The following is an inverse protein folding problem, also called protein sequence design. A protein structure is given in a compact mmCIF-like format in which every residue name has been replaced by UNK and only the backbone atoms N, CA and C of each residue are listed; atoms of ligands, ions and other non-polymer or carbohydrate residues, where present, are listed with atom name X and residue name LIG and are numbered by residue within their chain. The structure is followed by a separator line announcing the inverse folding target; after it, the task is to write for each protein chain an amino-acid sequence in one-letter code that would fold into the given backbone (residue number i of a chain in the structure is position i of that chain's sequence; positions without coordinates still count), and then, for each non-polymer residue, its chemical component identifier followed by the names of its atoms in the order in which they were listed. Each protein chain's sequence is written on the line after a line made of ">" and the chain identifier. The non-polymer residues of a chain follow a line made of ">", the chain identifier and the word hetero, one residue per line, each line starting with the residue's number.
data_IF_206326654943
#
_entry.id   IF_206326654943
#
_cell.length_a   1.000
_cell.length_b   1.000
_cell.length_c   1.000
_cell.angle_alpha   90.00
_cell.angle_beta   90.00
_cell.angle_gamma   90.00
#
_symmetry.space_group_name_H-M   'P 1'
#
loop_
_entity.id
_entity.type
_entity.pdbx_description
1 polymer ?
#
# COMPACT_ATOMS: atom_id res chain seq x y z
N UNK A 1 35.96 -0.67 13.80
CA UNK A 1 34.96 0.03 13.34
C UNK A 1 33.48 -0.42 14.25
N UNK A 2 32.63 0.56 15.56
CA UNK A 2 32.09 -0.12 16.69
C UNK A 2 30.64 -0.10 15.79
N UNK A 3 29.91 -1.13 16.81
CA UNK A 3 28.04 -1.58 15.86
C UNK A 3 27.60 -0.32 16.11
N UNK A 4 27.99 1.20 16.54
CA UNK A 4 27.23 2.26 16.60
C UNK A 4 27.36 2.69 14.37
N UNK A 5 28.26 2.46 14.00
CA UNK A 5 28.35 2.66 12.17
C UNK A 5 27.55 1.98 12.07
N UNK A 6 26.72 0.97 11.88
CA UNK A 6 25.69 0.02 11.72
C UNK A 6 24.16 0.92 12.07
N UNK A 7 23.98 2.30 12.65
CA UNK A 7 23.21 2.95 12.28
C UNK A 7 22.92 3.47 11.46
N UNK A 8 23.30 2.99 9.90
CA UNK A 8 22.58 3.13 8.69
C UNK A 8 21.40 3.87 8.86
N UNK A 9 21.41 5.01 8.44
CA UNK A 9 20.35 6.32 8.73
C UNK A 9 18.80 5.20 8.03
N UNK A 10 18.30 4.49 9.26
CA UNK A 10 17.40 4.29 8.82
C UNK A 10 16.09 5.82 8.71
N UNK A 11 15.83 5.95 7.30
CA UNK A 11 14.97 6.99 6.97
C UNK A 11 13.47 6.36 7.36
N UNK A 12 12.95 6.04 7.65
CA UNK A 12 11.57 5.80 8.20
C UNK A 12 10.50 7.51 7.37
N UNK A 13 10.30 6.80 6.34
CA UNK A 13 8.80 7.62 5.59
C UNK A 13 7.85 7.46 6.34
N UNK A 14 7.26 7.89 7.44
CA UNK A 14 6.16 7.67 6.90
C UNK A 14 5.10 8.04 8.42
N UNK A 15 4.28 9.43 8.28
CA UNK A 15 3.51 10.35 8.88
C UNK A 15 2.22 10.53 8.34
N UNK A 16 1.61 9.71 7.48
CA UNK A 16 0.24 9.67 6.77
C UNK A 16 -0.60 8.53 7.11
N UNK A 17 -1.45 8.56 8.11
CA UNK A 17 -2.80 7.75 8.00
C UNK A 17 -3.48 8.14 6.74
N UNK A 18 -3.74 7.04 6.16
CA UNK A 18 -4.73 6.51 5.07
C UNK A 18 -6.29 6.46 5.33
N UNK A 19 -6.96 7.10 5.18
CA UNK A 19 -8.43 7.40 5.45
C UNK A 19 -9.14 6.76 3.72
N UNK A 20 -9.97 6.15 3.85
CA UNK A 20 -11.03 5.84 2.11
C UNK A 20 -11.06 6.89 1.61
N UNK A 21 -11.04 7.85 2.05
CA UNK A 21 -11.06 9.42 1.16
C UNK A 21 -9.87 9.31 0.57
N UNK A 22 -8.66 8.98 0.46
CA UNK A 22 -7.82 8.70 -0.19
C UNK A 22 -6.58 7.72 -0.89
N UNK A 23 -7.89 6.93 -0.98
CA UNK A 23 -7.95 6.07 -2.17
C UNK A 23 -9.10 5.08 -2.70
N UNK A 24 -9.27 4.90 -3.76
CA UNK A 24 -10.50 4.34 -4.17
C UNK A 24 -10.30 3.20 -4.71
N UNK A 25 -11.36 2.65 -5.46
CA UNK A 25 -11.54 0.99 -6.19
C UNK A 25 -11.49 1.97 -7.15
N UNK A 26 -10.64 1.20 -7.73
CA UNK A 26 -10.47 0.81 -9.78
C UNK A 26 -10.49 0.08 -10.75
N UNK A 27 -10.94 -0.42 -11.56
CA UNK A 27 -10.58 -1.28 -12.74
C UNK A 27 -9.12 -0.77 -13.45
N UNK A 28 -8.06 -1.78 -13.06
CA UNK A 28 -7.01 -1.55 -14.03
C UNK A 28 -7.29 -1.99 -15.07
N UNK A 29 -7.16 -1.63 -16.07
CA UNK A 29 -7.03 -2.52 -17.16
C UNK A 29 -5.30 -2.41 -18.01
N UNK A 30 -4.67 -3.85 -17.99
CA UNK A 30 -3.69 -3.44 -18.57
C UNK A 30 -3.63 -4.93 -19.30
N UNK A 31 -2.42 -5.07 -20.52
CA UNK A 31 -2.18 -5.68 -21.29
C UNK A 31 -1.21 -6.56 -20.93
N UNK A 32 -0.55 -7.89 -20.97
CA UNK A 32 0.20 -9.13 -20.33
C UNK A 32 0.50 -10.04 -21.38
N UNK A 33 1.30 -10.12 -22.56
CA UNK A 33 1.15 -10.64 -23.16
C UNK A 33 0.30 -11.24 -24.48
N UNK A 34 0.05 -9.83 -25.12
CA UNK A 34 -1.08 -9.29 -25.94
C UNK A 34 -2.99 -9.83 -24.99
N UNK A 35 -2.95 -9.80 -24.08
CA UNK A 35 -4.14 -10.51 -23.58
C UNK A 35 -4.63 -8.78 -22.53
N UNK A 36 -5.86 -8.32 -22.68
CA UNK A 36 -6.14 -7.40 -22.01
C UNK A 36 -6.82 -7.56 -20.59
N UNK A 37 -6.71 -7.71 -19.75
CA UNK A 37 -6.75 -7.98 -18.24
C UNK A 37 -7.21 -7.08 -17.67
N UNK A 38 -8.22 -6.97 -16.72
CA UNK A 38 -9.34 -6.19 -16.07
C UNK A 38 -9.03 -6.60 -14.16
N UNK A 39 -8.43 -5.46 -13.43
CA UNK A 39 -8.09 -6.10 -12.04
C UNK A 39 -8.53 -5.20 -11.29
N UNK A 40 -10.04 -5.65 -10.45
CA UNK A 40 -9.87 -4.51 -9.67
C UNK A 40 -8.79 -4.30 -8.32
N UNK A 41 -8.05 -3.04 -8.19
CA UNK A 41 -7.37 -2.37 -7.74
C UNK A 41 -7.67 -1.28 -6.71
N UNK A 42 -7.22 -1.57 -5.76
CA UNK A 42 -7.28 -0.34 -4.26
C UNK A 42 -5.57 0.63 -5.40
N UNK A 43 -6.25 1.87 -5.10
CA UNK A 43 -5.52 2.92 -5.41
C UNK A 43 -5.02 3.48 -4.16
N UNK A 44 -3.39 3.44 -4.15
CA UNK A 44 -3.35 4.52 -2.68
C UNK A 44 -2.21 5.70 -2.81
N UNK A 45 -2.91 7.08 -2.92
CA UNK A 45 -2.23 7.86 -3.61
C UNK A 45 -1.38 9.22 -2.37
N UNK A 46 -0.41 8.77 -2.18
CA UNK A 46 0.72 10.07 -1.77
C UNK A 46 1.29 11.01 -1.97
N UNK A 47 1.78 11.83 -2.59
CA UNK A 47 2.65 12.90 -2.93
C UNK A 47 4.37 12.45 -2.20
N UNK A 48 3.99 12.52 -1.25
CA UNK A 48 5.07 12.19 -0.31
C UNK A 48 5.65 11.49 -0.14
N UNK A 49 5.33 10.05 -1.28
CA UNK A 49 6.13 9.32 -1.42
C UNK A 49 6.57 8.99 -2.52
N UNK A 50 6.86 10.45 -3.33
CA UNK A 50 7.77 10.38 -4.75
C UNK A 50 9.27 9.90 -4.31
N UNK A 51 10.25 10.41 -3.67
CA UNK A 51 11.45 9.70 -3.09
C UNK A 51 11.77 8.24 -2.63
N UNK A 52 10.87 8.00 -2.06
CA UNK A 52 10.91 6.62 -1.34
C UNK A 52 10.35 5.87 -2.41
N UNK A 53 9.39 5.86 -3.29
CA UNK A 53 8.94 5.23 -4.80
C UNK A 53 9.83 4.98 -5.90
N UNK A 54 11.19 5.92 -5.52
CA UNK A 54 12.11 6.30 -7.04
C UNK A 54 13.29 5.74 -6.30
N UNK A 55 13.31 5.70 -4.95
CA UNK A 55 14.60 4.99 -4.10
C UNK A 55 14.32 3.32 -4.48
N UNK A 56 12.45 2.73 -4.34
CA UNK A 56 12.33 1.38 -3.85
C UNK A 56 12.11 0.66 -5.76
N UNK A 57 13.32 -0.23 -5.24
CA UNK A 57 13.73 -1.31 -6.38
C UNK A 57 13.96 -2.71 -6.07
N UNK A 58 13.52 -3.44 -6.82
CA UNK A 58 13.86 -4.76 -6.69
C UNK A 58 12.22 -5.03 -6.16
N UNK A 59 12.29 -6.56 -5.73
CA UNK A 59 11.59 -7.34 -4.87
C UNK A 59 11.28 -6.51 -3.69
N UNK A 60 9.94 -7.11 -2.93
CA UNK A 60 9.39 -6.34 -1.73
C UNK A 60 9.66 -7.52 -0.89
N UNK A 61 9.40 -7.85 0.38
CA UNK A 61 9.30 -8.54 1.30
C UNK A 61 7.36 -8.43 1.59
N UNK A 62 6.94 -9.43 1.34
CA UNK A 62 5.67 -10.19 1.40
C UNK A 62 5.10 -8.93 2.36
N UNK A 63 3.73 -7.86 1.82
CA UNK A 63 3.00 -6.79 3.05
C UNK A 63 2.33 -7.98 4.07
N UNK A 64 2.71 -7.31 5.26
CA UNK A 64 1.93 -7.69 6.46
C UNK A 64 1.40 -6.90 6.59
N UNK A 65 -0.12 -7.41 7.53
CA UNK A 65 -0.98 -6.55 8.21
C UNK A 65 -0.75 -6.58 9.25
N UNK A 66 -0.39 -5.45 10.67
CA UNK A 66 -0.14 -5.33 11.77
C UNK A 66 -1.42 -4.64 12.31
N UNK A 67 -1.78 -5.13 13.41
CA UNK A 67 -2.74 -4.07 14.07
C UNK A 67 -2.08 -4.07 15.90
N UNK A 68 -2.40 -2.33 15.62
CA UNK A 68 -1.49 -1.38 16.62
C UNK A 68 -2.90 -1.40 17.88
N UNK A 69 -3.48 -1.74 18.86
CA UNK A 69 -4.16 -2.08 19.71
C UNK A 69 -4.07 -0.59 20.72
N UNK A 70 -3.04 0.00 21.02
CA UNK A 70 -3.05 1.28 21.57
C UNK A 70 -3.89 2.25 20.81
N UNK A 71 -3.48 2.87 19.56
CA UNK A 71 -3.57 3.44 18.57
C UNK A 71 -5.21 3.45 17.96
N UNK A 72 -5.51 1.84 18.43
CA UNK A 72 -6.79 1.59 16.97
C UNK A 72 -6.55 1.47 15.69
N UNK A 73 -5.66 1.25 15.37
CA UNK A 73 -5.17 1.25 14.31
C UNK A 73 -4.62 -0.12 13.27
N UNK A 74 -5.23 0.17 12.18
CA UNK A 74 -4.49 -1.50 10.85
C UNK A 74 -3.02 -0.80 10.49
N UNK A 75 -2.02 -1.21 10.81
CA UNK A 75 -0.93 -0.85 9.24
C UNK A 75 -0.72 -1.93 8.35
N UNK A 76 -0.71 -1.57 7.21
CA UNK A 76 -0.07 -2.54 5.79
C UNK A 76 1.37 -2.43 5.99
N UNK A 77 2.23 -2.82 6.42
CA UNK A 77 3.77 -2.43 6.38
C UNK A 77 4.32 -2.74 5.22
N UNK A 78 5.09 -2.21 4.04
CA UNK A 78 5.08 -2.61 2.83
C UNK A 78 6.90 -2.49 3.02
N UNK A 79 7.68 -3.30 2.97
CA UNK A 79 9.21 -2.92 2.75
C UNK A 79 10.06 -3.73 1.98
N UNK A 80 10.46 -3.14 0.82
CA UNK A 80 11.47 -3.42 -0.11
C UNK A 80 12.74 -3.94 0.24
N UNK A 81 13.20 -4.73 -0.81
CA UNK A 81 14.74 -5.59 0.00
C UNK A 81 16.09 -4.36 0.05
N UNK A 82 15.95 -3.05 -0.95
CA UNK A 82 16.76 -1.99 -0.52
C UNK A 82 16.68 -1.02 0.90
N UNK A 83 15.92 -1.42 1.78
CA UNK A 83 15.08 -0.90 3.44
C UNK A 83 14.26 -0.12 3.26
N UNK A 84 13.76 0.07 1.86
CA UNK A 84 12.81 1.43 1.95
C UNK A 84 11.79 0.81 2.54
N UNK A 85 10.80 1.70 3.35
CA UNK A 85 9.77 1.24 4.30
C UNK A 85 8.51 2.36 3.97
N UNK A 86 7.18 1.67 3.17
CA UNK A 86 6.21 2.44 3.65
C UNK A 86 5.01 1.92 4.53
N UNK A 87 4.72 2.76 5.74
CA UNK A 87 3.84 2.08 6.69
C UNK A 87 2.70 3.08 6.05
N UNK A 88 1.52 2.37 5.77
CA UNK A 88 0.17 2.99 5.45
C UNK A 88 -0.75 2.21 6.64
N UNK A 89 -1.36 3.60 7.50
CA UNK A 89 -1.89 3.12 8.67
C UNK A 89 -3.14 3.46 8.35
N UNK A 90 -4.60 2.84 8.84
CA UNK A 90 -5.80 2.71 8.42
C UNK A 90 -6.35 3.22 10.07
N UNK A 91 -7.12 3.77 9.95
CA UNK A 91 -8.34 3.98 11.23
C UNK A 91 -8.92 2.57 11.76
N UNK A 92 -8.97 2.38 12.79
CA UNK A 92 -10.20 1.14 13.09
C UNK A 92 -11.78 0.87 12.39
N UNK A 93 -12.57 2.26 12.29
CA UNK A 93 -13.33 2.47 11.81
C UNK A 93 -13.35 2.53 10.42
N UNK A 94 -11.99 2.92 9.59
CA UNK A 94 -12.06 2.65 8.00
C UNK A 94 -11.36 1.80 7.40
N UNK A 95 -10.26 0.73 8.98
CA UNK A 95 -9.95 -0.40 8.54
C UNK A 95 -11.20 -1.49 8.30
N UNK A 96 -12.61 -1.11 8.98
CA UNK A 96 -13.47 -1.85 9.74
C UNK A 96 -14.36 -1.75 7.73
N UNK A 97 -14.36 -0.70 7.86
CA UNK A 97 -15.36 -0.43 6.18
C UNK A 97 -14.35 -0.85 5.16
N UNK A 98 -13.24 -0.87 5.04
CA UNK A 98 -12.84 -1.86 4.05
C UNK A 98 -12.81 -3.58 4.23
N UNK A 99 -12.72 -4.32 5.20
CA UNK A 99 -13.03 -5.35 5.37
C UNK A 99 -14.18 -6.13 5.15
N UNK A 100 -15.70 -5.04 5.61
CA UNK A 100 -16.93 -4.91 4.74
C UNK A 100 -17.18 -5.19 3.70
N UNK A 101 -16.22 -4.69 2.92
CA UNK A 101 -16.41 -3.95 1.35
C UNK A 101 -16.38 -5.30 0.59
N UNK A 102 -17.08 -5.52 -0.10
CA UNK A 102 -17.26 -6.60 -1.27
C UNK A 102 -15.95 -7.01 -2.03
N UNK A 103 -15.46 -6.23 -2.43
CA UNK A 103 -14.18 -5.86 -3.35
C UNK A 103 -12.84 -6.58 -2.97
N UNK A 104 -12.75 -6.64 -0.99
CA UNK A 104 -11.95 -7.40 -0.58
C UNK A 104 -12.38 -8.74 -0.10
N UNK A 105 -13.39 -9.43 -0.28
CA UNK A 105 -14.17 -10.89 -0.26
C UNK A 105 -13.16 -11.21 -1.32
N UNK A 106 -12.59 -11.40 -2.52
CA UNK A 106 -12.01 -12.07 -3.38
C UNK A 106 -10.37 -11.54 -3.50
N UNK A 107 -8.94 -11.95 -3.79
CA UNK A 107 -8.33 -11.08 -4.16
C UNK A 107 -7.96 -10.11 -5.06
N UNK A 108 -7.21 -8.99 -5.02
CA UNK A 108 -7.43 -7.75 -5.40
C UNK A 108 -6.06 -7.12 -5.69
N UNK A 109 -5.75 -5.77 -6.12
CA UNK A 109 -4.56 -5.69 -5.95
C UNK A 109 -4.18 -4.35 -5.20
N UNK A 110 -3.24 -4.01 -4.79
CA UNK A 110 -2.92 -2.33 -4.40
C UNK A 110 -1.74 -1.48 -4.96
N UNK A 111 -1.95 -0.46 -5.73
CA UNK A 111 -1.51 0.03 -6.37
C UNK A 111 -0.67 1.14 -5.24
N UNK A 112 0.37 1.25 -5.22
CA UNK A 112 1.29 2.59 -4.48
C UNK A 112 1.36 3.43 -5.19
N UNK A 113 0.61 4.98 -5.54
CA UNK A 113 1.68 5.85 -6.09
C UNK A 113 1.62 7.37 -5.47
N UNK A 114 2.64 8.06 -6.25
CA UNK A 114 2.46 9.25 -5.90
C UNK A 114 1.78 10.46 -6.65
N UNK A 115 0.76 9.75 -7.17
CA UNK A 115 0.31 10.77 -7.94
C UNK A 115 -1.51 10.02 -7.92
N UNK A 116 -2.55 11.15 -8.11
CA UNK A 116 -3.39 10.67 -8.76
C UNK A 116 -3.79 9.69 -10.08
N UNK A 117 -4.04 8.89 -10.20
CA UNK A 117 -4.37 8.41 -11.78
C UNK A 117 -5.68 8.59 -11.94
N UNK A 118 -5.87 9.31 -13.11
CA UNK A 118 -7.26 9.97 -14.29
C UNK A 118 -6.79 9.81 -15.58
N UNK A 119 -7.78 9.04 -15.93
CA UNK A 119 -7.47 8.67 -17.47
C UNK A 119 -6.66 8.07 -18.12
N UNK A 120 -6.23 8.37 -19.00
CA UNK A 120 -4.99 7.32 -19.63
C UNK A 120 -3.66 7.61 -18.76
N UNK A 121 -2.68 6.60 -18.94
CA UNK A 121 -1.47 6.79 -17.75
C UNK A 121 -0.56 7.58 -19.20
N UNK A 122 -0.52 9.03 -19.45
CA UNK A 122 0.43 9.73 -20.46
C UNK A 122 1.52 8.95 -19.58
N UNK A 123 2.73 9.29 -20.30
CA UNK A 123 4.55 9.11 -20.01
C UNK A 123 4.57 10.24 -19.37
N UNK A 124 4.00 10.45 -18.33
CA UNK A 124 4.67 11.60 -17.17
C UNK A 124 5.50 11.11 -16.46
N UNK A 125 7.11 11.64 -16.84
CA UNK A 125 8.28 10.86 -16.43
C UNK A 125 8.26 10.93 -14.66
N UNK A 126 7.46 11.82 -14.26
CA UNK A 126 6.89 11.94 -12.61
C UNK A 126 6.30 10.66 -11.70
N UNK A 127 5.47 10.57 -12.60
CA UNK A 127 4.19 9.14 -12.12
C UNK A 127 5.45 7.65 -11.36
N UNK A 128 5.92 8.18 -10.12
CA UNK A 128 5.91 6.68 -9.80
C UNK A 128 5.06 5.84 -8.44
N UNK A 129 4.99 4.48 -9.14
CA UNK A 129 4.11 3.56 -8.46
C UNK A 129 4.43 2.42 -8.29
N UNK A 130 4.51 1.57 -7.44
CA UNK A 130 4.39 -0.13 -7.26
C UNK A 130 3.12 -0.97 -7.42
N UNK A 131 2.97 -1.91 -7.34
CA UNK A 131 1.79 -2.54 -7.91
C UNK A 131 1.61 -3.98 -6.70
N UNK A 132 1.24 -4.05 -5.79
CA UNK A 132 1.28 -5.70 -4.92
C UNK A 132 0.03 -6.21 -5.45
N UNK A 133 0.40 -7.43 -6.10
CA UNK A 133 -0.79 -8.26 -7.28
C UNK A 133 -1.01 -9.61 -5.64
N UNK A 134 -2.38 -9.87 -6.26
CA UNK A 134 -3.37 -10.80 -5.26
C UNK A 134 -3.37 -10.88 -4.12
N UNK A 135 -3.25 -9.18 -3.63
CA UNK A 135 -3.53 -8.95 -1.83
C UNK A 135 -4.22 -9.71 -1.37
N UNK A 136 -4.51 -9.83 -0.26
CA UNK A 136 -5.84 -10.47 0.39
C UNK A 136 -6.13 -9.38 2.04
N UNK A 137 -7.13 -9.31 2.20
CA UNK A 137 -7.32 -8.37 3.33
C UNK A 137 -7.81 -9.82 4.37
N UNK A 138 -7.42 -9.99 5.81
CA UNK A 138 -8.32 -10.40 6.47
C UNK A 138 -8.28 -10.06 7.85
N UNK A 139 -9.60 -10.03 8.50
CA UNK A 139 -9.59 -9.63 10.10
C UNK A 139 -8.21 -10.07 10.92
N UNK A 140 -8.03 -9.53 11.61
CA UNK A 140 -6.89 -10.39 12.61
C UNK A 140 -7.59 -10.64 13.39
N UNK A 141 -7.43 -11.99 14.60
CA UNK A 141 -7.83 -12.49 15.38
C UNK A 141 -7.96 -11.65 16.75
N UNK A 142 -7.47 -10.63 16.93
CA UNK A 142 -7.22 -9.48 17.52
C UNK A 142 -7.85 -8.56 17.53
N UNK A 143 -8.68 -8.43 16.40
CA UNK A 143 -9.64 -7.23 16.05
C UNK A 143 -10.85 -6.97 16.79
N UNK A 144 -11.63 -6.67 17.68
CA UNK A 144 -12.80 -6.20 18.46
C UNK A 144 -13.59 -5.82 17.21
N UNK A 145 -13.51 -5.66 16.10
CA UNK A 145 -14.88 -5.74 15.16
C UNK A 145 -16.08 -6.82 15.57
N UNK A 146 -17.43 -6.39 15.38
CA UNK A 146 -18.35 -7.32 15.16
C UNK A 146 -17.83 -8.36 14.12
N UNK A 147 -18.81 -9.54 13.93
CA UNK A 147 -18.60 -10.36 12.55
C UNK A 147 -19.92 -9.81 12.15
#
# INVERSE_FOLDING_TARGET
>A
MSEQEKLDIIKEYGGAAYSPDFGAWADLNYEENGKEYARTTMVLVNPAWTEPLEAASGEYFPPNWAYDPELDMYLLLVKWQNGVRLPIAFRKEDAGKLLFDNYVKIPFDIMISNKKITGEVDQENDLKFHVIWDAKFNKSPQAAWPE
#
